data_IF_961911111130
#
_entry.id   IF_961911111130
#
_cell.length_a   1.000
_cell.length_b   1.000
_cell.length_c   1.000
_cell.angle_alpha   90.00
_cell.angle_beta   90.00
_cell.angle_gamma   90.00
#
_symmetry.space_group_name_H-M   'P 1'
#
loop_
_entity.id
_entity.type
_entity.pdbx_description
1 polymer ?
#
# COMPACT_ATOMS: atom_id res chain seq x y z
N UNK A 1 18.42 -15.72 -18.96
CA UNK A 1 17.46 -14.72 -18.73
C UNK A 1 18.43 -13.60 -19.48
N UNK A 2 18.60 -12.31 -20.16
CA UNK A 2 19.30 -10.73 -19.57
C UNK A 2 18.17 -9.72 -19.19
N UNK A 3 18.21 -9.19 -18.29
CA UNK A 3 17.42 -7.75 -17.86
C UNK A 3 18.12 -6.92 -18.98
N UNK A 4 17.04 -6.02 -19.68
CA UNK A 4 17.78 -4.90 -20.52
C UNK A 4 17.69 -3.54 -19.82
N UNK A 5 19.18 -3.13 -20.06
CA UNK A 5 18.95 -1.42 -19.45
C UNK A 5 18.25 -0.81 -19.54
N UNK A 6 17.46 -0.46 -20.34
CA UNK A 6 16.58 0.75 -20.63
C UNK A 6 14.89 0.16 -19.26
N UNK A 7 14.85 1.25 -18.30
CA UNK A 7 13.84 1.28 -18.09
C UNK A 7 12.34 0.95 -19.20
N UNK A 8 11.85 0.09 -18.63
CA UNK A 8 10.28 0.13 -19.15
C UNK A 8 9.42 1.61 -19.27
N UNK A 9 9.10 1.34 -17.37
CA UNK A 9 8.44 1.98 -16.97
C UNK A 9 9.00 2.55 -15.58
N UNK A 10 8.52 4.01 -15.12
CA UNK A 10 8.78 3.90 -13.51
C UNK A 10 7.41 4.27 -13.13
N UNK A 11 6.74 3.49 -12.07
CA UNK A 11 5.57 3.71 -11.32
C UNK A 11 5.49 4.27 -10.15
N UNK A 12 4.75 5.26 -9.95
CA UNK A 12 4.72 5.24 -8.68
C UNK A 12 3.24 4.83 -7.91
N UNK A 13 3.13 4.14 -6.69
CA UNK A 13 2.18 3.64 -5.99
C UNK A 13 2.08 4.56 -5.40
N UNK A 14 0.62 4.35 -4.99
CA UNK A 14 -0.77 5.31 -4.21
C UNK A 14 -1.92 4.10 -3.87
N UNK A 15 -2.24 5.29 -2.16
CA UNK A 15 -3.47 4.38 -1.86
C UNK A 15 -4.55 5.45 -2.81
N UNK A 16 -5.40 4.04 -3.03
CA UNK A 16 -6.68 4.61 -3.79
C UNK A 16 -8.16 5.03 -2.37
N UNK A 17 -8.47 6.06 -2.34
CA UNK A 17 -9.43 6.94 -1.57
C UNK A 17 -11.08 7.13 -2.53
N UNK A 18 -12.12 6.88 -2.30
CA UNK A 18 -13.40 7.06 -2.97
C UNK A 18 -13.14 8.99 -2.88
N UNK A 19 -13.58 9.57 -3.83
CA UNK A 19 -13.46 10.83 -4.59
C UNK A 19 -14.69 11.63 -3.56
N UNK A 20 -15.56 11.29 -2.95
CA UNK A 20 -15.96 12.10 -1.44
C UNK A 20 -15.56 12.28 -0.22
N UNK A 21 -14.45 11.29 -0.46
CA UNK A 21 -13.30 10.75 1.21
C UNK A 21 -12.29 11.92 0.77
N UNK A 22 -12.33 13.28 0.73
CA UNK A 22 -11.29 13.72 1.10
C UNK A 22 -10.49 14.33 2.16
N UNK A 23 -11.44 14.03 3.39
CA UNK A 23 -10.91 14.34 4.76
C UNK A 23 -9.76 13.15 5.17
N UNK A 24 -10.52 11.93 4.58
CA UNK A 24 -9.61 10.46 4.43
C UNK A 24 -8.15 10.76 3.72
N UNK A 25 -8.30 11.13 2.53
CA UNK A 25 -7.36 10.99 1.99
C UNK A 25 -6.03 12.24 2.41
N UNK A 26 -6.60 13.24 3.11
CA UNK A 26 -5.73 14.46 3.84
C UNK A 26 -5.18 13.57 4.64
N UNK A 27 -5.93 12.61 5.44
CA UNK A 27 -6.00 12.31 7.13
C UNK A 27 -4.57 11.35 6.62
N UNK A 28 -4.62 10.22 5.65
CA UNK A 28 -3.52 9.27 5.66
C UNK A 28 -2.64 9.74 5.14
N UNK A 29 -2.65 11.14 3.82
CA UNK A 29 -1.18 11.55 3.47
C UNK A 29 -0.27 12.31 4.43
N UNK A 30 -0.81 13.00 5.74
CA UNK A 30 -0.38 13.16 6.68
C UNK A 30 0.26 12.48 7.21
N UNK A 31 -0.74 11.09 7.36
CA UNK A 31 0.00 9.67 8.35
C UNK A 31 1.32 9.23 7.26
N UNK A 32 1.09 9.24 6.04
CA UNK A 32 2.55 8.57 4.97
C UNK A 32 3.51 9.88 5.32
N UNK A 33 3.34 11.15 5.37
CA UNK A 33 4.41 12.20 5.46
C UNK A 33 5.00 12.17 7.10
N UNK A 34 4.26 11.90 7.93
CA UNK A 34 4.79 11.41 9.16
C UNK A 34 5.75 9.98 9.33
N UNK A 35 5.49 8.94 8.60
CA UNK A 35 6.03 7.62 8.37
C UNK A 35 7.23 7.56 7.42
N UNK A 36 6.98 8.53 7.03
CA UNK A 36 8.18 9.05 5.78
C UNK A 36 9.77 9.58 6.59
N UNK A 37 8.96 10.37 7.68
CA UNK A 37 10.12 11.51 8.16
C UNK A 37 9.98 10.76 9.51
N UNK A 38 9.99 9.89 9.86
CA UNK A 38 10.51 9.26 11.34
C UNK A 38 10.71 7.65 10.76
N UNK A 39 11.22 7.54 9.57
CA UNK A 39 12.11 6.65 8.77
C UNK A 39 10.65 5.04 8.76
N UNK A 40 10.35 5.31 9.49
CA UNK A 40 9.19 4.13 9.86
C UNK A 40 8.84 3.34 8.22
N UNK A 41 8.32 4.05 7.53
CA UNK A 41 7.85 3.42 5.80
C UNK A 41 9.62 3.05 5.10
N UNK A 42 10.31 3.50 5.07
CA UNK A 42 11.57 3.23 5.19
C UNK A 42 12.09 1.76 5.63
N UNK A 43 11.92 1.74 6.70
CA UNK A 43 12.06 0.28 7.23
C UNK A 43 10.96 -0.87 7.29
N UNK A 44 9.78 -0.76 6.71
CA UNK A 44 8.88 -1.72 5.99
C UNK A 44 8.89 -1.78 4.81
N UNK A 45 9.56 -1.00 4.16
CA UNK A 45 10.03 -1.44 2.45
C UNK A 45 11.40 -2.48 2.13
N UNK A 46 12.43 -1.69 3.38
CA UNK A 46 13.52 -2.81 3.58
C UNK A 46 13.68 -4.26 4.15
N UNK A 47 12.49 -3.76 5.02
CA UNK A 47 11.98 -5.00 5.50
C UNK A 47 11.92 -6.55 4.54
N UNK A 48 11.21 -6.21 3.29
CA UNK A 48 10.84 -7.18 2.60
C UNK A 48 12.07 -6.83 1.22
N UNK A 49 12.11 -5.82 1.05
CA UNK A 49 13.40 -5.71 -0.17
C UNK A 49 14.66 -5.39 0.15
N UNK A 50 15.73 -5.75 -0.30
CA UNK A 50 17.05 -5.88 0.16
C UNK A 50 17.65 -6.52 0.87
N UNK A 51 19.24 -7.26 -0.28
CA UNK A 51 19.74 -8.43 0.38
C UNK A 51 19.95 -8.45 1.80
N UNK A 52 20.62 -7.30 2.44
CA UNK A 52 21.17 -7.39 3.11
C UNK A 52 19.69 -6.97 4.71
N UNK A 53 18.55 -6.51 4.26
CA UNK A 53 17.70 -6.14 4.61
C UNK A 53 16.74 -6.62 5.56
N UNK A 54 16.20 -7.51 4.70
CA UNK A 54 15.14 -8.70 4.55
C UNK A 54 14.89 -9.20 5.75
N UNK A 55 13.51 -9.02 6.54
CA UNK A 55 13.26 -9.72 7.54
C UNK A 55 13.62 -9.33 8.85
N UNK A 56 14.39 -7.94 8.86
CA UNK A 56 14.76 -7.22 10.09
C UNK A 56 14.26 -6.14 10.63
N UNK A 57 13.28 -5.87 9.89
CA UNK A 57 12.49 -4.56 10.65
C UNK A 57 10.84 -4.84 10.27
N UNK A 58 10.64 -5.98 10.90
CA UNK A 58 9.00 -6.18 11.43
C UNK A 58 8.41 -5.11 11.32
N UNK A 59 7.33 -4.57 10.56
CA UNK A 59 6.54 -3.40 11.68
C UNK A 59 5.57 -4.14 12.42
N UNK A 60 5.89 -3.33 13.68
CA UNK A 60 4.84 -3.90 15.01
C UNK A 60 3.88 -2.77 15.29
N UNK A 61 3.06 -2.63 15.68
CA UNK A 61 1.78 -1.21 16.45
C UNK A 61 2.27 -1.28 17.85
N UNK A 62 2.67 -0.21 17.79
CA UNK A 62 2.87 0.54 19.23
C UNK A 62 1.98 0.26 20.59
N UNK A 63 2.02 -0.66 21.53
CA UNK A 63 0.91 -0.93 22.35
C UNK A 63 0.09 -0.17 22.71
N UNK A 64 0.71 0.99 23.10
CA UNK A 64 -0.62 1.85 23.09
C UNK A 64 -1.45 2.60 22.20
N UNK A 65 -1.34 2.84 21.00
CA UNK A 65 -2.62 2.82 19.83
C UNK A 65 -3.88 2.86 20.44
N UNK A 66 -4.42 3.85 20.85
CA UNK A 66 -5.93 4.33 21.12
C UNK A 66 -6.78 4.11 19.33
N UNK A 67 -7.43 2.96 19.48
CA UNK A 67 -8.07 2.46 18.21
C UNK A 67 -9.42 2.82 18.23
N UNK A 68 -10.05 3.90 18.50
CA UNK A 68 -11.22 3.98 19.27
C UNK A 68 -12.06 5.21 18.05
N UNK A 69 -11.40 5.55 16.85
CA UNK A 69 -11.80 6.13 15.70
C UNK A 69 -12.34 4.87 14.69
N UNK A 70 -13.00 3.15 15.25
CA UNK A 70 -13.22 2.65 14.31
C UNK A 70 -12.25 1.40 13.57
N UNK A 71 -12.89 1.24 12.23
CA UNK A 71 -12.27 0.29 11.22
C UNK A 71 -12.12 0.61 10.26
N UNK A 72 -10.39 0.89 9.56
CA UNK A 72 -10.05 1.41 8.34
C UNK A 72 -10.24 0.08 7.38
N UNK A 73 -10.85 -0.49 6.27
CA UNK A 73 -11.43 -1.21 5.44
C UNK A 73 -10.38 -1.10 4.71
N UNK A 74 -9.19 -2.24 4.14
CA UNK A 74 -8.31 -1.87 2.92
C UNK A 74 -8.83 -3.51 1.94
N UNK A 75 -8.97 -2.96 1.01
CA UNK A 75 -9.05 -4.09 0.00
C UNK A 75 -8.13 -3.96 -0.87
N UNK A 76 -7.23 -4.83 -0.91
CA UNK A 76 -5.81 -5.59 -1.74
C UNK A 76 -6.54 -7.05 -2.66
N UNK A 77 -4.96 -7.06 -3.37
CA UNK A 77 -5.21 -8.80 -4.55
C UNK A 77 -3.42 -8.90 -3.92
N UNK A 78 -3.90 -9.75 -2.93
CA UNK A 78 -2.86 -10.54 -2.10
C UNK A 78 -2.25 -11.85 -2.98
N UNK A 79 -1.77 -11.48 -4.22
CA UNK A 79 -1.30 -12.00 -5.18
C UNK A 79 0.37 -11.29 -5.43
N UNK A 80 0.68 -10.23 -5.02
CA UNK A 80 1.84 -9.55 -5.76
C UNK A 80 3.08 -9.22 -4.64
N UNK A 81 3.28 -10.55 -4.34
CA UNK A 81 4.76 -10.21 -3.61
C UNK A 81 5.91 -9.43 -4.36
N UNK A 82 6.57 -8.57 -3.73
CA UNK A 82 6.71 -8.33 -2.16
C UNK A 82 5.70 -7.61 -1.28
N UNK A 83 4.42 -6.79 -2.01
CA UNK A 83 3.73 -5.95 -1.72
C UNK A 83 2.51 -6.06 -0.37
N UNK A 84 1.84 -7.50 -1.75
CA UNK A 84 0.98 -8.15 -0.97
C UNK A 84 0.92 -9.76 -1.39
N UNK A 85 0.95 -10.69 -0.01
CA UNK A 85 1.22 -12.13 -0.63
C UNK A 85 0.35 -13.00 0.72
N UNK A 86 0.08 -14.05 0.30
CA UNK A 86 -0.21 -14.98 1.58
C UNK A 86 1.28 -15.66 2.02
N UNK A 87 1.30 -15.11 3.27
CA UNK A 87 2.30 -16.18 3.92
C UNK A 87 1.47 -17.48 4.97
N UNK A 88 1.46 -18.52 4.78
CA UNK A 88 0.06 -19.46 5.35
C UNK A 88 -1.43 -18.94 5.32
N UNK A 89 -1.78 -18.56 6.50
CA UNK A 89 -3.32 -18.13 6.01
C UNK A 89 -3.35 -16.64 6.19
N UNK A 90 -2.09 -15.88 6.15
CA UNK A 90 -1.75 -14.58 6.58
C UNK A 90 -1.43 -13.58 5.57
N UNK A 91 -2.35 -12.69 5.02
CA UNK A 91 -1.57 -11.68 4.33
C UNK A 91 -0.57 -10.76 4.82
N UNK A 92 0.69 -10.34 4.28
CA UNK A 92 1.67 -9.84 4.46
C UNK A 92 2.22 -8.71 3.47
N UNK A 93 2.84 -7.97 4.07
CA UNK A 93 3.84 -7.52 2.48
C UNK A 93 3.83 -5.64 3.30
N UNK A 94 4.40 -5.02 1.94
CA UNK A 94 5.06 -3.60 2.15
C UNK A 94 3.41 -3.07 2.60
N UNK A 95 2.38 -2.92 1.86
CA UNK A 95 1.27 -2.53 1.84
C UNK A 95 0.50 -2.88 2.94
N UNK A 96 0.63 -4.03 3.34
CA UNK A 96 0.42 -4.55 4.18
C UNK A 96 0.20 -3.57 5.43
N UNK A 97 1.57 -3.63 5.80
CA UNK A 97 2.60 -2.94 7.15
C UNK A 97 2.67 -1.90 7.17
N UNK A 98 2.65 -1.30 5.67
CA UNK A 98 2.09 0.29 5.77
C UNK A 98 0.75 0.72 5.58
N UNK A 99 -0.36 0.19 5.76
CA UNK A 99 -1.58 0.36 5.64
C UNK A 99 -1.71 0.22 7.10
N UNK A 100 -1.18 -0.83 8.22
CA UNK A 100 -1.49 -1.26 9.52
C UNK A 100 -0.79 0.07 10.15
N UNK A 101 0.23 0.48 9.22
CA UNK A 101 1.08 1.87 10.33
C UNK A 101 0.08 3.14 9.97
N UNK A 102 -0.47 2.97 8.86
CA UNK A 102 -1.48 4.46 8.90
C UNK A 102 -2.88 4.21 9.14
N UNK A 103 -2.77 3.21 9.76
CA UNK A 103 -3.94 2.77 10.57
C UNK A 103 -4.01 3.37 12.20
N UNK A 104 -2.72 2.89 12.50
CA UNK A 104 -2.38 3.22 13.70
C UNK A 104 -2.34 4.61 13.95
N UNK A 105 -1.58 5.34 12.97
CA UNK A 105 -1.68 6.99 13.19
C UNK A 105 -2.87 7.34 13.18
N UNK A 106 -4.00 6.75 12.17
CA UNK A 106 -5.64 7.27 12.42
C UNK A 106 -5.62 6.62 13.91
N UNK A 107 -5.81 6.06 14.56
CA UNK A 107 -6.16 4.92 15.76
C UNK A 107 -6.99 4.34 15.09
N UNK A 108 -7.08 3.84 14.18
CA UNK A 108 -8.06 3.00 13.86
C UNK A 108 -7.48 1.21 13.81
N UNK A 109 -8.76 0.23 14.27
CA UNK A 109 -8.11 -0.88 13.51
C UNK A 109 -8.08 -1.24 11.66
N UNK A 110 -7.56 -2.16 11.52
CA UNK A 110 -7.27 -2.35 9.89
C UNK A 110 -7.94 -3.64 10.23
N UNK A 111 -8.76 -3.59 8.96
CA UNK A 111 -9.63 -4.83 8.23
C UNK A 111 -8.88 -5.03 6.61
N UNK A 112 -8.61 -6.10 6.48
CA UNK A 112 -8.34 -6.33 4.92
C UNK A 112 -8.65 -7.69 4.27
N UNK A 113 -9.29 -6.74 2.85
CA UNK A 113 -10.44 -7.86 1.96
C UNK A 113 -9.29 -7.97 0.79
N UNK A 114 -9.16 -9.55 0.61
CA UNK A 114 -8.94 -10.15 -0.58
C UNK A 114 -9.41 -10.00 -1.64
N UNK A 115 -9.34 -9.08 -3.32
CA UNK A 115 -10.39 -9.18 -3.81
C UNK A 115 -9.80 -9.56 -5.78
N UNK A 116 -10.27 -9.83 -6.57
CA UNK A 116 -9.65 -9.16 -7.92
C UNK A 116 -9.25 -8.23 -8.09
N UNK A 117 -7.65 -7.49 -8.31
CA UNK A 117 -7.46 -6.53 -8.80
C UNK A 117 -8.09 -5.24 -9.02
N UNK A 118 -8.95 -6.03 -10.45
CA UNK A 118 -10.19 -5.33 -11.04
C UNK A 118 -11.20 -4.70 -10.19
N UNK A 119 -11.09 -5.55 -8.92
CA UNK A 119 -12.68 -5.12 -8.35
C UNK A 119 -12.27 -3.91 -7.44
N UNK A 120 -11.24 -3.63 -7.13
CA UNK A 120 -10.84 -2.90 -5.77
C UNK A 120 -11.12 -1.22 -5.75
N UNK A 121 -11.17 -0.47 -7.21
CA UNK A 121 -11.35 0.56 -7.14
C UNK A 121 -13.05 0.56 -6.76
N UNK A 122 -14.19 -0.18 -7.72
CA UNK A 122 -14.86 -0.60 -6.89
C UNK A 122 -16.07 -0.55 -6.09
N UNK A 123 -14.91 -1.38 -5.13
CA UNK A 123 -15.07 -1.70 -4.22
C UNK A 123 -15.23 -0.28 -2.87
N UNK A 124 -14.16 0.60 -3.35
CA UNK A 124 -13.66 1.87 -2.79
C UNK A 124 -14.68 2.79 -3.14
N UNK A 125 -14.81 2.98 -4.65
CA UNK A 125 -16.35 4.00 -4.55
C UNK A 125 -17.07 3.43 -4.25
N UNK A 126 -17.91 2.52 -4.41
CA UNK A 126 -19.26 1.42 -3.49
C UNK A 126 -19.49 1.64 -2.09
N UNK A 127 -17.89 2.12 -1.19
CA UNK A 127 -18.03 2.13 0.29
C UNK A 127 -17.74 1.11 0.96
N UNK A 128 -17.82 0.22 0.20
CA UNK A 128 -17.30 -1.74 0.76
C UNK A 128 -16.23 -1.49 1.35
N UNK A 129 -14.50 -0.78 0.76
CA UNK A 129 -13.60 -0.28 1.50
C UNK A 129 -13.86 0.92 1.53
N UNK A 130 -12.63 1.19 2.32
CA UNK A 130 -12.33 2.81 2.45
C UNK A 130 -11.26 3.40 1.81
N UNK A 131 -10.52 2.04 1.65
CA UNK A 131 -9.42 2.47 1.00
C UNK A 131 -8.61 0.88 -0.24
N UNK A 132 -8.00 1.65 -1.53
CA UNK A 132 -7.47 0.30 -2.02
C UNK A 132 -5.47 0.37 -2.05
N UNK A 133 -5.00 -0.30 -1.58
CA UNK A 133 -3.68 -0.66 -1.45
C UNK A 133 -3.40 -1.97 -2.08
N UNK A 134 -2.90 -1.89 -2.95
CA UNK A 134 -2.33 -3.14 -4.18
C UNK A 134 -1.08 -2.83 -5.30
N UNK A 135 -0.09 -2.31 -4.65
CA UNK A 135 1.11 -1.40 -5.64
C UNK A 135 0.70 -0.84 -6.74
N UNK A 136 -0.86 0.27 -6.52
CA UNK A 136 -1.63 0.57 -7.75
C UNK A 136 -1.00 1.87 -8.07
N UNK A 137 -0.05 1.96 -9.75
CA UNK A 137 0.13 2.81 -10.44
C UNK A 137 -1.53 3.81 -10.51
N UNK A 138 -0.78 5.63 -10.21
CA UNK A 138 -1.61 6.22 -10.53
C UNK A 138 -1.14 6.54 -11.99
N UNK A 139 -2.98 6.50 -12.29
CA UNK A 139 -3.02 7.16 -13.88
C UNK A 139 -4.22 7.80 -13.83
N UNK A 140 -4.28 8.71 -14.95
CA UNK A 140 -5.30 9.35 -15.61
C UNK A 140 -6.17 8.66 -15.61
N UNK A 141 -6.20 7.49 -15.94
CA UNK A 141 -7.92 7.00 -16.25
C UNK A 141 -8.58 6.57 -14.93
N UNK A 142 -7.52 5.56 -14.11
CA UNK A 142 -8.34 5.59 -12.91
C UNK A 142 -8.10 6.63 -12.14
N UNK A 143 -7.98 8.14 -12.25
CA UNK A 143 -8.33 9.32 -11.70
C UNK A 143 -9.61 9.73 -11.78
N UNK A 144 -9.52 9.48 -13.25
CA UNK A 144 -11.75 9.75 -13.42
C UNK A 144 -12.57 9.06 -12.61
N UNK A 145 -12.22 7.68 -11.99
CA UNK A 145 -12.85 7.26 -11.06
C UNK A 145 -12.95 7.18 -9.55
N UNK A 146 -11.08 7.63 -8.88
CA UNK A 146 -10.81 7.71 -7.83
C UNK A 146 -9.85 9.08 -7.42
N UNK A 147 -9.81 9.08 -6.33
CA UNK A 147 -8.92 9.87 -5.98
C UNK A 147 -7.39 8.93 -5.29
N UNK A 148 -5.95 9.54 -5.15
CA UNK A 148 -4.88 9.21 -4.98
C UNK A 148 -4.47 10.12 -3.77
N UNK A 149 -4.01 9.47 -2.84
CA UNK A 149 -3.28 9.80 -2.03
C UNK A 149 -1.51 9.98 -2.50
N UNK A 150 -0.61 10.74 -1.66
CA UNK A 150 0.52 10.76 -2.45
C UNK A 150 1.56 9.70 -2.77
N UNK A 151 1.96 8.89 -3.78
CA UNK A 151 3.10 8.04 -3.43
C UNK A 151 3.69 7.28 -2.31
N UNK A 152 3.41 6.25 -1.97
CA UNK A 152 4.35 5.88 -0.63
C UNK A 152 5.37 4.99 -1.11
N UNK A 153 5.57 4.63 -2.83
CA UNK A 153 7.06 3.85 -2.92
C UNK A 153 6.78 4.05 -4.69
N UNK A 154 8.04 4.44 -5.38
CA UNK A 154 8.41 4.48 -6.40
C UNK A 154 9.14 2.79 -7.03
N UNK A 155 8.22 2.62 -8.05
CA UNK A 155 8.38 1.09 -8.77
C UNK A 155 9.62 1.20 -10.20
N UNK A 156 10.50 0.53 -10.68
CA UNK A 156 10.84 0.31 -11.95
C UNK A 156 10.70 -1.00 -12.86
N UNK A 157 9.84 -0.90 -13.72
CA UNK A 157 9.78 -2.13 -14.53
C UNK A 157 10.53 -2.00 -15.79
N UNK A 158 11.29 -3.40 -15.51
CA UNK A 158 12.83 -3.80 -16.31
C UNK A 158 12.02 -5.03 -17.84
N UNK A 159 12.33 -5.32 -18.81
CA UNK A 159 12.48 -6.02 -19.71
C UNK A 159 13.43 -7.23 -19.52
N UNK A 160 12.86 -8.58 -19.10
CA UNK A 160 13.27 -9.38 -18.93
C UNK A 160 13.67 -10.09 -20.67
N UNK A 161 14.81 -10.96 -21.52
CA UNK A 161 14.54 -11.65 -22.40
C UNK A 161 15.56 -12.61 -22.51
N UNK A 162 15.01 -13.60 -23.09
CA UNK A 162 16.27 -14.66 -23.68
C UNK A 162 17.25 -14.05 -24.12
N UNK A 163 18.31 -14.81 -23.16
CA UNK A 163 19.44 -15.04 -24.14
C UNK A 163 19.68 -15.66 -25.05
#
# INVERSE_FOLDING_TARGET
>A
LTILEEEFALEEYAICVAKENADLTAAINTALDELKADGTLDKIISNYIGDDTKGKFQYESPADVDRSNGTLIMATNAAFEPYEFYEGDKIVGIDVDMAQAVADKLGMDLQIEDMEFDSIITAVQSGKADIGVAGMTVTEDRLKNIDFTNPYTTATQVIIVRK
#
